data_IF_285425197393
#
_entry.id   IF_285425197393
#
_cell.length_a   1.000
_cell.length_b   1.000
_cell.length_c   1.000
_cell.angle_alpha   90.00
_cell.angle_beta   90.00
_cell.angle_gamma   90.00
#
_symmetry.space_group_name_H-M   'P 1'
#
loop_
_entity.id
_entity.type
_entity.pdbx_description
1 polymer ?
#
# COMPACT_ATOMS: atom_id res chain seq x y z
N UNK A 1 -4.12 22.51 -9.59
CA UNK A 1 -4.14 21.14 -10.84
C UNK A 1 -4.71 21.34 -12.02
N UNK A 2 -4.26 21.17 -12.66
CA UNK A 2 -4.24 21.01 -14.03
C UNK A 2 -5.93 20.21 -14.48
N UNK A 3 -6.37 21.48 -15.33
CA UNK A 3 -8.12 21.37 -15.66
C UNK A 3 -7.63 20.16 -16.96
N UNK A 4 -6.57 19.79 -17.95
CA UNK A 4 -6.75 19.40 -18.61
C UNK A 4 -4.74 18.88 -19.18
N UNK A 5 -5.05 17.39 -19.34
CA UNK A 5 -3.44 17.06 -19.94
C UNK A 5 -3.66 16.65 -21.31
N UNK A 6 -2.49 16.62 -21.99
CA UNK A 6 -2.39 16.33 -23.52
C UNK A 6 -1.23 15.69 -24.04
N UNK A 7 -0.77 15.00 -24.54
CA UNK A 7 0.34 14.44 -25.29
C UNK A 7 0.74 15.45 -26.52
N UNK A 8 1.48 16.25 -27.10
CA UNK A 8 1.75 16.91 -28.11
C UNK A 8 3.35 16.66 -28.73
N UNK A 9 3.30 15.88 -29.50
CA UNK A 9 4.66 15.53 -30.18
C UNK A 9 5.54 14.93 -29.13
N UNK A 10 6.48 15.29 -28.60
CA UNK A 10 7.29 14.64 -27.58
C UNK A 10 7.47 15.21 -26.50
N UNK A 11 6.02 16.30 -26.17
CA UNK A 11 5.81 16.93 -24.85
C UNK A 11 4.80 16.37 -24.27
N UNK A 12 4.70 17.11 -22.71
CA UNK A 12 3.78 16.09 -22.30
C UNK A 12 3.02 17.81 -21.79
N UNK A 13 1.99 18.08 -22.15
CA UNK A 13 1.23 19.94 -21.69
C UNK A 13 0.19 19.94 -20.80
N UNK A 14 0.34 20.59 -19.68
CA UNK A 14 -0.70 20.75 -18.69
C UNK A 14 -1.67 21.96 -19.15
N UNK A 15 -3.04 22.18 -19.12
CA UNK A 15 -3.52 23.49 -19.51
C UNK A 15 -4.28 23.47 -17.63
N UNK A 16 -4.23 24.57 -17.50
CA UNK A 16 -4.30 25.25 -16.34
C UNK A 16 -5.52 26.56 -16.21
N UNK A 17 -7.10 26.35 -15.55
CA UNK A 17 -7.87 27.15 -15.56
C UNK A 17 -6.94 28.92 -15.33
N UNK A 18 -7.46 29.46 -16.04
CA UNK A 18 -6.96 30.82 -16.02
C UNK A 18 -5.19 31.27 -16.17
N UNK A 19 -4.48 30.17 -16.10
CA UNK A 19 -3.21 30.36 -16.44
C UNK A 19 -2.15 29.94 -17.38
N UNK A 20 -3.10 29.80 -18.23
CA UNK A 20 -2.54 29.07 -19.27
C UNK A 20 -2.00 27.79 -19.79
N UNK A 21 -0.90 27.31 -20.58
CA UNK A 21 -0.66 26.27 -20.96
C UNK A 21 1.07 26.48 -20.22
N UNK A 22 1.51 24.95 -20.03
CA UNK A 22 2.80 24.77 -19.41
C UNK A 22 3.36 23.02 -20.23
N UNK A 23 4.60 23.50 -20.80
CA UNK A 23 4.81 21.93 -21.44
C UNK A 23 6.39 21.47 -20.54
N UNK A 24 6.04 19.88 -20.04
CA UNK A 24 7.02 19.16 -19.92
C UNK A 24 7.61 17.84 -20.33
N UNK A 25 9.12 17.56 -20.40
CA UNK A 25 9.16 16.40 -21.07
C UNK A 25 8.72 15.11 -20.88
N UNK A 26 8.08 15.20 -19.35
CA UNK A 26 7.90 13.49 -18.65
C UNK A 26 6.59 14.02 -17.54
N UNK A 27 6.21 13.42 -17.36
CA UNK A 27 5.07 13.56 -16.52
C UNK A 27 4.66 12.55 -15.44
N UNK A 28 5.01 12.28 -13.98
CA UNK A 28 4.80 11.58 -13.73
C UNK A 28 3.01 11.66 -12.56
N UNK A 29 2.21 10.86 -12.82
CA UNK A 29 1.15 11.17 -12.59
C UNK A 29 0.79 10.11 -11.18
N UNK A 30 0.27 11.37 -10.04
CA UNK A 30 0.20 11.11 -8.29
C UNK A 30 -1.29 11.52 -8.44
N UNK A 31 -1.99 10.23 -8.50
CA UNK A 31 -3.04 10.62 -8.41
C UNK A 31 -4.21 10.61 -6.94
N UNK A 32 -3.20 9.87 -6.19
CA UNK A 32 -3.63 8.88 -5.03
C UNK A 32 -3.65 7.81 -5.12
N UNK A 33 -4.46 7.12 -4.36
CA UNK A 33 -4.83 5.50 -4.60
C UNK A 33 -5.87 5.07 -2.99
N UNK A 34 -6.34 4.29 -3.50
CA UNK A 34 -7.73 3.50 -2.32
C UNK A 34 -6.57 2.27 -2.08
N UNK A 35 -6.63 1.40 -0.95
CA UNK A 35 -6.31 0.62 -0.20
C UNK A 35 -7.28 -0.37 -0.73
N UNK A 36 -6.82 -1.58 -1.31
CA UNK A 36 -7.66 -2.60 -1.67
C UNK A 36 -7.29 -3.89 -1.08
N UNK A 37 -8.44 -3.18 0.75
CA UNK A 37 -8.49 -4.72 1.31
C UNK A 37 -9.34 -5.54 1.21
N UNK A 38 -10.34 -5.42 -0.26
CA UNK A 38 -11.22 -6.00 0.21
C UNK A 38 -11.07 -8.08 0.46
N UNK A 39 -10.09 -8.22 -0.15
CA UNK A 39 -10.07 -9.87 0.14
C UNK A 39 -10.13 -9.84 2.08
N UNK A 40 -9.22 -9.01 2.55
CA UNK A 40 -8.66 -9.10 4.16
C UNK A 40 -10.26 -8.90 4.28
N UNK A 41 -10.80 -7.75 4.14
CA UNK A 41 -12.55 -7.47 4.87
C UNK A 41 -13.49 -8.80 5.02
N UNK A 42 -13.74 -9.73 3.53
CA UNK A 42 -14.33 -10.25 3.25
C UNK A 42 -13.95 -11.69 4.30
N UNK A 43 -13.21 -11.74 4.54
CA UNK A 43 -12.36 -12.78 5.88
C UNK A 43 -12.60 -12.01 7.19
N UNK A 44 -13.34 -10.89 7.16
CA UNK A 44 -13.70 -10.19 9.27
C UNK A 44 -12.69 -8.99 9.20
N UNK A 45 -11.55 -9.17 8.80
CA UNK A 45 -10.62 -7.99 9.09
C UNK A 45 -11.14 -6.80 8.97
N UNK A 46 -10.53 -5.97 10.52
CA UNK A 46 -10.76 -4.57 10.29
C UNK A 46 -10.40 -3.83 9.90
N UNK A 47 -10.99 -2.25 9.04
CA UNK A 47 -10.23 -0.97 8.50
C UNK A 47 -10.32 -0.03 9.56
N UNK A 48 -9.29 0.98 8.58
CA UNK A 48 -9.85 2.17 9.18
C UNK A 48 -10.93 3.10 8.20
N UNK A 49 -10.92 4.45 8.43
CA UNK A 49 -11.51 5.32 7.46
C UNK A 49 -10.97 5.44 6.05
N UNK A 50 -10.10 4.95 6.01
CA UNK A 50 -8.81 5.22 4.55
C UNK A 50 -9.46 3.91 3.91
N UNK A 51 -9.52 2.83 4.35
CA UNK A 51 -9.95 1.57 4.32
C UNK A 51 -8.30 0.74 4.30
N UNK A 52 -7.64 1.04 5.13
CA UNK A 52 -6.57 0.72 5.37
C UNK A 52 -6.71 -0.30 6.56
N UNK A 53 -6.33 -1.80 6.62
CA UNK A 53 -6.16 -2.54 7.33
C UNK A 53 -5.98 -2.15 8.46
N UNK A 54 -6.08 -2.10 9.88
CA UNK A 54 -5.87 -2.17 11.28
C UNK A 54 -4.80 -3.14 11.37
N UNK A 55 -3.72 -3.22 12.41
CA UNK A 55 -3.06 -4.21 12.66
C UNK A 55 -2.02 -3.96 14.11
N UNK A 56 -1.79 -4.76 14.77
CA UNK A 56 -1.04 -4.62 16.09
C UNK A 56 0.24 -4.74 16.01
N UNK A 57 0.94 -4.42 16.85
CA UNK A 57 2.23 -4.23 16.31
C UNK A 57 3.29 -5.56 16.28
N UNK A 58 2.55 -6.71 15.90
CA UNK A 58 3.11 -7.74 14.98
C UNK A 58 2.90 -7.68 14.08
N UNK A 59 1.93 -6.72 13.26
CA UNK A 59 1.34 -6.88 12.04
C UNK A 59 0.66 -7.30 11.61
N UNK A 60 -0.55 -8.49 12.51
CA UNK A 60 -2.05 -8.99 12.67
C UNK A 60 -3.28 -8.46 12.65
N UNK A 61 -3.93 -8.81 12.03
CA UNK A 61 -5.07 -8.28 11.54
C UNK A 61 -6.21 -8.30 12.92
N UNK A 62 -7.53 -8.37 12.22
CA UNK A 62 -8.35 -8.96 13.66
C UNK A 62 -8.62 -9.83 13.83
N UNK A 63 -8.25 -10.60 12.16
CA UNK A 63 -8.50 -11.98 11.71
C UNK A 63 -7.24 -12.98 12.46
N UNK A 64 -7.17 -13.69 13.16
CA UNK A 64 -6.43 -14.51 13.50
C UNK A 64 -5.75 -15.32 12.64
N UNK A 65 -4.26 -15.34 12.65
CA UNK A 65 -3.47 -15.70 11.66
C UNK A 65 -3.11 -15.31 10.23
N UNK A 66 -4.06 -14.22 9.97
CA UNK A 66 -4.10 -12.92 8.64
C UNK A 66 -2.91 -11.69 8.79
N UNK A 67 -2.14 -11.56 8.52
CA UNK A 67 -0.93 -10.05 8.64
C UNK A 67 -1.38 -9.74 7.46
N UNK A 68 -1.10 -8.20 7.68
CA UNK A 68 -0.97 -7.39 6.45
C UNK A 68 0.34 -6.18 6.58
N UNK A 69 0.94 -6.08 5.53
CA UNK A 69 2.67 -5.31 5.73
C UNK A 69 2.27 -4.72 4.49
N UNK A 70 3.18 -3.07 4.21
CA UNK A 70 3.23 -2.28 3.03
C UNK A 70 2.09 -1.53 3.14
N UNK A 71 1.94 -1.25 1.81
CA UNK A 71 0.69 0.29 1.80
C UNK A 71 -0.47 -0.24 2.62
N UNK A 72 -1.07 -1.68 2.17
CA UNK A 72 -2.48 -1.92 2.90
C UNK A 72 -2.62 -1.31 4.01
N UNK A 73 -1.35 -1.27 4.98
CA UNK A 73 -1.50 -0.67 6.76
C UNK A 73 -1.11 0.62 6.51
N UNK A 74 -0.52 1.11 5.60
CA UNK A 74 0.12 2.82 5.66
C UNK A 74 -0.06 3.32 4.43
N UNK A 75 -0.46 4.33 4.76
CA UNK A 75 -0.47 5.66 3.74
C UNK A 75 0.79 6.29 3.47
N UNK A 76 1.43 5.79 3.95
CA UNK A 76 2.80 6.18 3.85
C UNK A 76 3.62 5.89 2.41
N UNK A 77 3.30 4.89 2.09
CA UNK A 77 3.32 4.35 0.52
C UNK A 77 5.13 4.03 0.39
N UNK A 78 6.05 3.52 1.10
CA UNK A 78 7.27 3.88 1.25
C UNK A 78 8.03 2.27 0.97
N UNK A 79 8.55 1.68 0.10
CA UNK A 79 9.29 0.65 0.05
C UNK A 79 10.17 0.34 1.88
N UNK A 80 10.75 0.90 1.99
CA UNK A 80 11.75 1.05 3.76
C UNK A 80 10.51 0.88 4.42
N UNK A 81 9.60 1.25 4.97
CA UNK A 81 8.22 0.94 5.36
C UNK A 81 7.80 -0.46 5.42
N UNK A 82 7.23 -0.92 4.10
CA UNK A 82 6.91 -2.39 3.72
C UNK A 82 8.40 -3.21 3.86
N UNK A 83 9.07 -2.96 3.73
CA UNK A 83 9.93 -4.15 4.76
C UNK A 83 10.39 -4.05 5.69
N UNK A 84 10.27 -3.00 6.57
CA UNK A 84 9.90 -3.08 7.79
C UNK A 84 9.26 -4.06 8.65
N UNK A 85 7.59 -3.89 8.14
CA UNK A 85 6.39 -4.58 8.11
C UNK A 85 7.00 -6.13 7.99
N UNK A 86 7.06 -6.28 6.78
CA UNK A 86 7.64 -7.46 6.65
C UNK A 86 8.99 -8.56 7.59
N UNK A 87 9.36 -7.81 7.73
CA UNK A 87 10.54 -8.36 9.21
C UNK A 87 9.52 -8.78 10.06
N UNK A 88 9.05 -7.50 11.04
CA UNK A 88 7.73 -7.69 12.02
C UNK A 88 7.34 -8.94 11.80
N UNK A 89 6.49 -9.21 10.79
CA UNK A 89 5.62 -10.04 11.08
C UNK A 89 6.25 -11.37 10.36
N UNK A 90 7.23 -11.72 9.66
CA UNK A 90 7.97 -12.86 9.30
C UNK A 90 8.39 -13.42 10.59
N UNK A 91 8.97 -12.62 11.41
CA UNK A 91 9.15 -13.15 12.85
C UNK A 91 8.74 -13.30 13.82
N UNK A 92 7.33 -12.32 14.25
CA UNK A 92 6.20 -13.03 14.66
C UNK A 92 5.84 -14.79 13.89
N UNK A 93 5.31 -14.34 12.88
CA UNK A 93 5.00 -15.71 12.21
C UNK A 93 5.44 -16.88 12.62
N UNK A 94 6.76 -16.93 12.31
CA UNK A 94 7.94 -17.69 12.69
C UNK A 94 7.82 -18.02 14.13
N UNK A 95 7.93 -17.45 14.92
CA UNK A 95 7.50 -17.43 16.55
C UNK A 95 6.34 -18.06 16.61
N UNK A 96 5.09 -17.97 16.20
CA UNK A 96 3.63 -18.53 16.36
C UNK A 96 3.56 -20.03 15.51
N UNK A 97 4.62 -20.17 14.53
CA UNK A 97 4.41 -21.82 14.16
C UNK A 97 5.19 -22.76 14.56
N UNK A 98 4.46 -23.80 15.04
CA UNK A 98 5.06 -25.06 15.74
C UNK A 98 6.69 -25.11 15.02
N UNK A 99 7.43 -26.19 15.67
CA UNK A 99 8.72 -26.25 15.28
C UNK A 99 8.72 -27.03 14.35
N UNK A 100 9.34 -27.47 12.92
CA UNK A 100 9.46 -27.84 11.84
C UNK A 100 9.67 -28.98 12.28
N UNK A 101 8.47 -29.73 11.33
CA UNK A 101 8.60 -31.61 11.64
C UNK A 101 9.94 -32.20 11.53
N UNK A 102 11.02 -31.58 10.72
CA UNK A 102 11.60 -31.84 10.56
C UNK A 102 12.55 -32.86 12.02
N UNK A 103 12.48 -31.94 12.97
CA UNK A 103 13.14 -31.96 14.58
C UNK A 103 12.33 -33.17 15.07
N UNK A 104 11.17 -33.79 14.49
CA UNK A 104 10.47 -34.48 14.83
C UNK A 104 10.66 -36.48 14.35
N UNK A 105 11.42 -36.35 13.33
CA UNK A 105 11.73 -37.06 12.36
C UNK A 105 12.77 -38.18 13.24
#
# INVERSE_FOLDING_TARGET
MPSRLRHDANRCVAEFDGAGERGFDTLYPVLGGDAQSGLATALGARVDDNRELLVDDQQQTSVDGLYAIGDIVSALNQISVAVGHAAIAATAIHNRLPRNFREQA
#
